data_IF_371037771689
#
_entry.id   IF_371037771689
#
_cell.length_a   1.000
_cell.length_b   1.000
_cell.length_c   1.000
_cell.angle_alpha   90.00
_cell.angle_beta   90.00
_cell.angle_gamma   90.00
#
_symmetry.space_group_name_H-M   'P 1'
#
loop_
_entity.id
_entity.type
_entity.pdbx_description
1 polymer ?
#
# COMPACT_ATOMS: atom_id res chain seq x y z
N UNK A 1 -120.93 -46.20 -23.87
CA UNK A 1 -119.44 -45.68 -24.54
C UNK A 1 -118.88 -45.15 -22.79
N UNK A 2 -117.76 -45.46 -22.61
CA UNK A 2 -117.03 -45.00 -21.32
C UNK A 2 -116.74 -43.78 -21.29
N UNK A 3 -116.97 -43.45 -20.21
CA UNK A 3 -116.32 -41.93 -19.68
C UNK A 3 -114.47 -41.31 -19.93
N UNK A 4 -114.02 -40.19 -20.29
CA UNK A 4 -112.96 -39.63 -21.14
C UNK A 4 -111.65 -39.85 -19.90
N UNK A 5 -110.78 -40.38 -19.94
CA UNK A 5 -109.83 -39.99 -19.13
C UNK A 5 -109.62 -39.22 -18.26
N UNK A 6 -109.37 -39.20 -17.06
CA UNK A 6 -109.10 -37.95 -16.36
C UNK A 6 -107.42 -37.08 -16.68
N UNK A 7 -107.56 -35.42 -16.86
CA UNK A 7 -106.09 -35.02 -17.41
C UNK A 7 -105.30 -35.75 -16.47
N UNK A 8 -103.93 -35.39 -16.67
CA UNK A 8 -103.09 -35.63 -15.35
C UNK A 8 -102.94 -34.85 -14.87
N UNK A 9 -102.36 -34.92 -13.52
CA UNK A 9 -102.31 -33.47 -12.64
C UNK A 9 -101.03 -32.93 -13.40
N UNK A 10 -100.80 -31.77 -12.82
CA UNK A 10 -100.31 -30.34 -13.22
C UNK A 10 -98.63 -30.50 -12.88
N UNK A 11 -97.76 -30.32 -13.26
CA UNK A 11 -96.60 -30.52 -12.48
C UNK A 11 -96.31 -29.62 -11.34
N UNK A 12 -95.66 -29.57 -10.29
CA UNK A 12 -95.24 -28.64 -9.57
C UNK A 12 -94.52 -27.80 -9.75
N UNK A 13 -94.88 -26.64 -9.34
CA UNK A 13 -93.44 -25.79 -9.45
C UNK A 13 -92.06 -25.46 -9.35
N UNK A 14 -91.13 -25.00 -10.37
CA UNK A 14 -90.05 -25.22 -10.23
C UNK A 14 -89.69 -23.97 -8.97
N UNK A 15 -88.16 -24.88 -8.45
CA UNK A 15 -87.81 -24.16 -6.71
C UNK A 15 -87.32 -22.83 -7.57
N UNK A 16 -87.42 -22.08 -6.97
CA UNK A 16 -86.45 -20.47 -7.44
C UNK A 16 -85.08 -20.73 -7.17
N UNK A 17 -84.20 -20.06 -8.12
CA UNK A 17 -83.22 -20.15 -8.23
C UNK A 17 -82.44 -19.34 -6.98
N UNK A 18 -81.14 -20.40 -6.62
CA UNK A 18 -80.51 -19.82 -5.82
C UNK A 18 -80.18 -18.41 -5.67
N UNK A 19 -79.84 -17.62 -4.17
CA UNK A 19 -79.44 -16.11 -4.32
C UNK A 19 -77.51 -16.19 -4.70
N UNK A 20 -77.44 -15.42 -5.36
CA UNK A 20 -75.58 -14.75 -5.56
C UNK A 20 -74.85 -14.73 -4.67
N UNK A 21 -73.39 -15.13 -4.36
CA UNK A 21 -72.68 -15.15 -3.14
C UNK A 21 -72.72 -13.95 -3.17
N UNK A 22 -72.41 -12.55 -1.94
CA UNK A 22 -71.91 -11.74 -1.48
C UNK A 22 -70.04 -11.50 -2.05
N UNK A 23 -69.90 -10.24 -2.72
CA UNK A 23 -69.10 -9.54 -3.32
C UNK A 23 -68.25 -10.04 -2.24
N UNK A 24 -66.85 -10.19 -2.68
CA UNK A 24 -65.62 -10.66 -2.04
C UNK A 24 -64.90 -9.34 -1.39
N UNK A 25 -64.40 -9.30 -0.21
CA UNK A 25 -63.72 -7.97 0.07
C UNK A 25 -62.12 -7.54 -0.86
N UNK A 26 -61.94 -6.46 -0.88
CA UNK A 26 -61.15 -6.11 -1.88
C UNK A 26 -60.14 -6.21 -0.69
N UNK A 27 -58.91 -7.19 -1.42
CA UNK A 27 -57.23 -7.40 -0.91
C UNK A 27 -56.89 -6.15 -0.70
N UNK A 28 -55.70 -5.92 0.29
CA UNK A 28 -54.93 -4.18 0.14
C UNK A 28 -53.99 -5.24 -0.65
N UNK A 29 -53.18 -3.89 -0.97
CA UNK A 29 -52.13 -3.99 -1.83
C UNK A 29 -50.65 -4.47 -1.42
N UNK A 30 -49.95 -5.41 -1.75
CA UNK A 30 -49.00 -6.52 -1.64
C UNK A 30 -47.70 -5.10 -1.54
N UNK A 31 -46.95 -5.00 -0.25
CA UNK A 31 -45.53 -4.38 -0.43
C UNK A 31 -44.92 -5.00 -1.17
N UNK A 32 -44.13 -4.16 -1.69
CA UNK A 32 -43.14 -4.41 -2.61
C UNK A 32 -41.71 -5.35 -1.58
N UNK A 33 -41.26 -6.11 -2.07
CA UNK A 33 -40.08 -7.16 -0.97
C UNK A 33 -38.96 -5.63 -0.74
N UNK A 34 -38.27 -6.10 0.22
CA UNK A 34 -37.18 -4.45 0.69
C UNK A 34 -36.15 -5.28 -0.16
N UNK A 35 -35.42 -4.33 -0.39
CA UNK A 35 -34.32 -4.41 -1.69
C UNK A 35 -33.38 -4.83 -0.91
N UNK A 36 -32.48 -5.81 -1.20
CA UNK A 36 -31.45 -6.79 -0.51
C UNK A 36 -30.05 -5.80 -0.32
N UNK A 37 -29.29 -6.07 1.08
CA UNK A 37 -28.51 -5.40 1.69
C UNK A 37 -27.19 -4.82 0.78
N UNK A 38 -26.57 -4.33 0.67
CA UNK A 38 -25.28 -3.84 -0.14
C UNK A 38 -24.65 -4.54 0.22
N UNK A 39 -24.01 -5.28 -0.94
CA UNK A 39 -22.25 -6.22 -0.76
C UNK A 39 -21.17 -5.73 0.32
N UNK A 40 -20.72 -7.10 1.49
CA UNK A 40 -20.10 -6.00 1.93
C UNK A 40 -18.73 -5.87 1.37
N UNK A 41 -18.11 -4.49 1.82
CA UNK A 41 -16.72 -4.02 1.37
C UNK A 41 -16.08 -5.13 1.67
N UNK A 42 -15.39 -5.28 0.00
CA UNK A 42 -13.82 -6.19 0.63
C UNK A 42 -12.73 -5.86 2.11
N UNK A 43 -12.54 -6.58 2.54
CA UNK A 43 -11.52 -6.06 3.44
C UNK A 43 -9.83 -5.56 3.03
N UNK A 44 -9.81 -4.76 3.71
CA UNK A 44 -8.45 -3.61 3.09
C UNK A 44 -7.40 -4.66 3.12
N UNK A 45 -6.57 -4.80 2.12
CA UNK A 45 -5.11 -5.54 2.22
C UNK A 45 -4.58 -5.16 3.31
N UNK A 46 -3.40 -5.92 3.97
CA UNK A 46 -2.80 -5.81 4.71
C UNK A 46 -1.63 -4.58 4.74
N UNK A 47 -1.08 -3.74 5.54
CA UNK A 47 0.30 -3.07 5.00
C UNK A 47 1.48 -3.70 4.74
N UNK A 48 1.85 -3.05 3.63
CA UNK A 48 3.18 -3.13 2.67
C UNK A 48 4.44 -2.72 4.21
N UNK A 49 5.04 -3.76 4.08
CA UNK A 49 6.56 -4.02 5.26
C UNK A 49 7.05 -3.12 4.44
N UNK A 50 7.96 -2.01 4.89
CA UNK A 50 9.20 -1.35 5.01
C UNK A 50 10.35 -1.98 3.68
N UNK A 51 11.07 -1.26 3.16
CA UNK A 51 12.17 -1.74 1.88
C UNK A 51 13.25 -2.35 3.30
N UNK A 52 13.50 -3.21 3.19
CA UNK A 52 15.27 -3.51 3.83
C UNK A 52 16.05 -3.88 3.22
N UNK A 53 16.74 -3.62 3.18
CA UNK A 53 18.15 -3.80 2.30
C UNK A 53 19.74 -3.96 3.44
N UNK A 54 20.44 -4.84 3.11
CA UNK A 54 21.43 -4.98 3.59
C UNK A 54 23.19 -5.00 2.40
N UNK A 55 23.87 -4.54 3.74
CA UNK A 55 24.79 -3.57 3.42
C UNK A 55 26.23 -4.61 3.67
N UNK A 56 27.26 -4.59 2.40
CA UNK A 56 27.94 -5.27 3.19
C UNK A 56 29.60 -4.30 3.43
N UNK A 57 30.34 -4.32 4.89
CA UNK A 57 31.35 -3.55 5.00
C UNK A 57 32.49 -4.05 4.91
N UNK A 58 33.30 -4.02 4.23
CA UNK A 58 34.83 -4.86 4.36
C UNK A 58 36.14 -3.61 4.67
N UNK A 59 37.01 -4.24 4.94
CA UNK A 59 37.90 -3.04 5.57
C UNK A 59 38.44 -2.19 5.52
N UNK A 60 38.18 -1.07 5.41
CA UNK A 60 38.72 0.40 5.21
C UNK A 60 39.20 0.56 3.48
N UNK A 61 39.42 2.09 3.09
CA UNK A 61 39.31 2.33 2.01
C UNK A 61 40.51 2.30 1.37
N UNK A 62 41.65 1.88 1.85
CA UNK A 62 42.99 1.37 1.83
C UNK A 62 42.86 -0.09 1.26
N UNK A 63 42.31 -0.82 0.74
CA UNK A 63 42.44 -1.72 0.08
C UNK A 63 41.56 -1.52 -1.59
N UNK A 64 42.53 -1.84 -2.50
CA UNK A 64 42.03 -1.46 -3.89
C UNK A 64 41.66 -1.91 -4.89
N UNK A 65 41.64 -3.37 -3.98
CA UNK A 65 41.07 -4.14 -3.88
C UNK A 65 39.21 -4.97 -3.74
N UNK A 66 38.82 -4.38 -2.70
CA UNK A 66 37.96 -4.15 -2.22
C UNK A 66 37.09 -3.62 -3.33
N UNK A 67 35.44 -4.87 -3.54
CA UNK A 67 34.56 -4.62 -4.29
C UNK A 67 33.71 -3.43 -3.85
N UNK A 68 33.43 -2.63 -4.86
CA UNK A 68 32.36 -1.43 -4.62
C UNK A 68 31.04 -2.40 -4.35
N UNK A 69 30.83 -1.91 -3.02
CA UNK A 69 29.11 -2.48 -2.50
C UNK A 69 28.21 -1.56 -2.63
N UNK A 70 27.13 -0.97 -3.48
CA UNK A 70 26.12 -0.02 -3.78
C UNK A 70 24.58 -0.34 -3.35
N UNK A 71 24.10 0.00 -2.57
CA UNK A 71 22.84 0.10 -2.33
C UNK A 71 21.82 1.65 -3.00
N UNK A 72 20.30 0.96 -4.01
CA UNK A 72 19.77 1.87 -4.57
C UNK A 72 18.36 1.92 -3.23
N UNK A 73 18.25 3.17 -3.13
CA UNK A 73 17.06 4.12 -2.13
C UNK A 73 16.39 4.88 -3.11
N UNK A 74 15.19 5.50 -2.55
CA UNK A 74 14.10 5.84 -3.17
C UNK A 74 14.24 7.34 -2.47
N UNK A 75 14.05 8.54 -3.25
CA UNK A 75 13.96 9.77 -2.43
C UNK A 75 13.32 10.18 -1.63
N UNK A 76 14.23 10.50 -0.50
CA UNK A 76 13.22 11.03 0.82
C UNK A 76 11.86 9.53 1.31
N UNK A 77 12.30 8.37 0.81
CA UNK A 77 11.41 7.04 1.86
C UNK A 77 12.39 6.49 2.42
N UNK A 78 12.34 5.96 3.53
CA UNK A 78 12.94 5.47 4.78
C UNK A 78 13.12 3.91 4.66
N UNK A 79 13.97 3.94 4.60
CA UNK A 79 15.02 2.19 4.61
C UNK A 79 16.03 2.01 5.54
N UNK A 80 15.51 0.89 5.84
CA UNK A 80 15.97 -0.17 7.15
C UNK A 80 17.55 -0.85 6.68
N UNK A 81 18.44 -0.17 7.17
CA UNK A 81 19.58 -0.82 6.70
C UNK A 81 20.46 -1.54 7.39
N UNK A 82 20.68 -2.88 7.26
CA UNK A 82 21.57 -4.19 8.03
C UNK A 82 23.00 -4.02 7.64
N UNK A 83 23.55 -3.67 8.32
CA UNK A 83 25.34 -4.06 8.20
C UNK A 83 25.37 -5.32 8.54
N UNK A 84 26.78 -5.56 7.39
CA UNK A 84 27.44 -6.74 7.77
C UNK A 84 28.70 -6.90 6.85
N UNK A 85 29.75 -8.16 7.12
CA UNK A 85 31.27 -8.26 6.59
C UNK A 85 32.18 -8.21 7.32
N UNK A 86 33.47 -8.16 6.99
CA UNK A 86 34.52 -8.16 7.87
C UNK A 86 34.60 -6.82 8.75
N UNK A 87 34.27 -5.93 8.62
CA UNK A 87 34.39 -4.77 9.63
C UNK A 87 33.40 -5.00 11.29
N UNK A 88 34.43 -5.11 12.13
CA UNK A 88 34.04 -5.40 13.57
C UNK A 88 33.05 -4.56 14.23
N UNK A 89 31.60 -4.05 13.55
CA UNK A 89 30.64 -3.38 13.80
C UNK A 89 29.80 -3.78 15.23
N UNK A 90 29.59 -3.16 16.17
CA UNK A 90 28.93 -3.04 17.36
C UNK A 90 27.68 -1.98 17.41
N UNK A 91 27.38 -2.52 18.48
CA UNK A 91 25.74 -1.49 18.79
C UNK A 91 26.54 -0.35 19.64
N UNK A 92 25.53 0.74 19.14
CA UNK A 92 26.43 2.07 19.50
C UNK A 92 27.48 2.30 18.38
N UNK A 93 28.32 2.21 17.92
CA UNK A 93 29.04 2.58 15.91
C UNK A 93 27.55 3.54 15.79
N UNK A 94 28.29 4.57 15.50
CA UNK A 94 27.33 5.17 14.46
C UNK A 94 27.67 5.44 12.89
N UNK A 95 26.85 5.53 11.60
CA UNK A 95 27.03 5.64 10.54
C UNK A 95 26.25 6.21 10.05
N UNK A 96 27.05 7.27 8.75
CA UNK A 96 26.30 8.47 8.17
C UNK A 96 26.83 8.30 6.93
N UNK A 97 25.41 8.47 6.33
CA UNK A 97 25.61 8.20 4.76
C UNK A 97 25.47 10.04 3.96
N UNK A 98 27.12 10.57 3.90
CA UNK A 98 27.23 11.73 3.32
C UNK A 98 27.27 12.08 1.93
N UNK A 99 26.86 12.74 1.44
CA UNK A 99 27.23 13.26 -0.22
C UNK A 99 28.77 12.85 -0.99
N UNK A 100 28.25 12.04 -1.79
CA UNK A 100 30.18 11.92 -2.37
C UNK A 100 30.62 12.62 -2.98
N UNK A 101 30.03 14.18 -3.29
CA UNK A 101 30.47 15.45 -3.78
C UNK A 101 31.45 15.95 -2.35
N UNK A 102 31.67 15.44 -1.35
CA UNK A 102 31.78 16.24 0.05
C UNK A 102 33.12 16.03 -0.03
N UNK A 103 33.58 14.44 -0.68
CA UNK A 103 34.74 13.98 -0.72
C UNK A 103 35.72 13.21 0.94
N UNK A 104 34.72 13.42 2.24
CA UNK A 104 34.98 13.61 3.10
C UNK A 104 33.89 13.56 4.09
N UNK A 105 34.25 13.26 5.51
CA UNK A 105 32.63 13.26 6.13
C UNK A 105 32.93 14.25 7.15
N UNK A 106 33.04 15.33 6.92
CA UNK A 106 33.08 16.64 7.35
C UNK A 106 31.69 16.84 7.14
N UNK A 107 30.85 17.55 8.56
CA UNK A 107 29.39 17.53 8.99
C UNK A 107 28.74 16.41 9.22
N UNK A 108 29.54 15.08 9.04
CA UNK A 108 29.00 14.06 9.77
C UNK A 108 28.44 13.80 10.86
N UNK A 109 29.14 14.28 12.47
CA UNK A 109 28.36 14.77 13.56
C UNK A 109 27.24 15.12 13.76
N UNK A 110 27.38 16.70 13.28
CA UNK A 110 26.10 17.47 13.14
C UNK A 110 25.13 17.01 12.42
N UNK A 111 24.99 15.84 10.92
CA UNK A 111 23.91 15.56 10.41
C UNK A 111 23.09 14.71 10.76
N UNK A 112 21.72 15.26 10.62
CA UNK A 112 20.43 14.50 10.92
C UNK A 112 20.55 13.24 11.22
N UNK A 113 20.44 12.34 12.49
CA UNK A 113 20.37 11.04 12.04
C UNK A 113 19.19 10.31 11.70
N UNK A 114 18.20 10.48 11.38
CA UNK A 114 17.07 10.12 11.13
C UNK A 114 17.23 10.57 9.53
N UNK A 115 17.95 11.15 8.96
CA UNK A 115 18.16 11.68 7.14
C UNK A 115 19.42 10.96 6.69
N UNK A 116 20.34 10.85 7.83
CA UNK A 116 21.53 10.53 6.88
C UNK A 116 21.93 8.67 7.66
N UNK A 117 21.55 8.60 8.89
CA UNK A 117 21.96 7.23 9.65
C UNK A 117 21.96 7.27 10.80
N UNK A 118 21.90 6.43 12.05
CA UNK A 118 22.32 6.64 12.95
C UNK A 118 23.04 5.78 13.79
N UNK A 119 23.02 5.99 14.94
CA UNK A 119 23.61 4.62 15.77
C UNK A 119 22.80 3.58 15.37
N UNK A 120 23.84 2.05 15.28
CA UNK A 120 23.63 1.28 15.00
C UNK A 120 23.00 0.36 16.40
N UNK A 121 22.01 -0.51 16.38
CA UNK A 121 21.33 -1.28 17.44
C UNK A 121 21.93 -2.42 17.62
N UNK A 122 21.87 -3.22 18.20
CA UNK A 122 21.75 -4.80 18.71
C UNK A 122 22.23 -5.64 17.26
N UNK A 123 20.98 -5.27 16.60
CA UNK A 123 21.45 -6.11 14.93
C UNK A 123 22.36 -5.50 14.01
N UNK A 124 22.78 -4.69 14.41
CA UNK A 124 23.93 -3.81 13.60
C UNK A 124 22.58 -2.89 12.28
N UNK A 125 21.84 -2.42 12.69
CA UNK A 125 20.65 -1.67 11.75
C UNK A 125 20.43 -0.14 11.82
N UNK A 126 20.24 0.05 10.85
CA UNK A 126 20.35 1.73 10.93
C UNK A 126 18.81 2.37 10.07
N UNK A 127 18.47 3.14 10.36
CA UNK A 127 17.13 4.02 9.38
C UNK A 127 17.96 4.95 8.50
N UNK A 128 17.56 5.33 7.14
CA UNK A 128 18.10 6.49 6.73
C UNK A 128 16.48 6.71 5.74
N UNK A 129 16.59 8.12 5.33
CA UNK A 129 15.76 8.86 4.28
C UNK A 129 16.82 9.54 3.79
N UNK A 130 17.17 9.48 2.67
CA UNK A 130 18.31 10.19 2.29
C UNK A 130 17.41 11.08 1.30
N UNK A 131 17.61 12.47 0.76
CA UNK A 131 17.37 13.26 -0.25
C UNK A 131 17.86 12.72 -1.33
N UNK A 132 17.51 13.30 -2.40
CA UNK A 132 17.66 13.33 -3.58
C UNK A 132 18.19 14.41 -4.31
N UNK A 133 18.75 14.40 -5.53
CA UNK A 133 18.61 15.41 -6.08
C UNK A 133 17.70 16.31 -6.52
N UNK A 134 17.71 18.00 -5.83
CA UNK A 134 16.52 18.39 -6.67
C UNK A 134 16.27 19.13 -7.81
N UNK A 135 15.68 19.78 -8.63
CA UNK A 135 15.90 20.63 -9.87
C UNK A 135 16.30 19.65 -11.02
N UNK A 136 15.40 18.13 -11.03
CA UNK A 136 16.00 17.64 -12.24
C UNK A 136 17.45 16.70 -12.55
N UNK A 137 18.21 16.66 -11.41
CA UNK A 137 19.35 15.83 -11.13
C UNK A 137 18.54 14.69 -10.47
N UNK A 138 19.00 13.55 -11.89
CA UNK A 138 18.24 12.37 -11.62
C UNK A 138 18.76 11.10 -10.68
N UNK A 139 19.90 11.43 -9.86
CA UNK A 139 20.24 11.34 -7.93
C UNK A 139 21.22 11.50 -7.42
N UNK A 140 21.43 11.76 -6.23
CA UNK A 140 22.34 11.71 -5.75
C UNK A 140 23.13 10.53 -4.90
N UNK A 141 24.39 10.61 -5.14
CA UNK A 141 25.55 9.35 -4.51
C UNK A 141 25.53 9.79 -3.24
N UNK A 142 25.46 8.96 -2.56
CA UNK A 142 26.13 9.43 -1.03
C UNK A 142 27.37 8.50 -0.06
N UNK A 143 28.23 8.32 0.29
CA UNK A 143 29.66 7.48 0.95
C UNK A 143 29.00 7.20 2.14
N UNK A 144 29.57 5.78 2.73
CA UNK A 144 29.42 6.21 4.13
C UNK A 144 30.36 6.53 5.18
N UNK A 145 30.24 6.68 5.68
CA UNK A 145 30.87 7.66 7.61
C UNK A 145 31.02 6.95 8.16
N UNK A 146 31.45 6.19 8.99
CA UNK A 146 31.59 5.30 10.38
C UNK A 146 32.56 5.71 11.07
N UNK A 147 31.78 5.44 12.09
CA UNK A 147 32.93 5.92 13.73
C UNK A 147 32.40 4.86 14.82
N UNK A 148 33.24 3.75 14.51
CA UNK A 148 33.13 2.48 15.61
C UNK A 148 33.26 2.49 17.02
N UNK A 149 33.63 4.05 17.41
CA UNK A 149 33.98 4.40 18.99
C UNK A 149 33.86 5.92 18.95
N UNK A 150 32.44 6.33 18.86
CA UNK A 150 32.14 7.84 18.81
C UNK A 150 32.27 8.31 20.15
N UNK A 151 33.05 9.60 20.35
CA UNK A 151 32.93 10.69 20.83
C UNK A 151 32.11 10.57 21.05
N UNK A 152 31.99 11.79 22.83
CA UNK A 152 30.78 12.55 23.09
C UNK A 152 31.19 13.46 23.41
N UNK A 153 30.88 15.08 23.25
CA UNK A 153 30.26 14.92 21.84
C UNK A 153 31.10 14.26 20.76
N UNK A 154 29.93 13.83 19.79
CA UNK A 154 30.26 13.03 18.70
C UNK A 154 31.67 14.21 17.67
N UNK A 155 32.24 13.70 16.81
CA UNK A 155 33.16 14.94 16.12
C UNK A 155 33.34 13.81 14.84
N UNK A 156 33.63 15.30 13.83
CA UNK A 156 33.69 14.79 12.70
C UNK A 156 35.12 13.28 12.38
N UNK A 157 35.94 14.02 13.13
CA UNK A 157 36.77 13.35 13.39
C UNK A 157 37.07 11.68 13.72
N UNK A 158 35.89 11.40 14.26
CA UNK A 158 35.25 9.93 14.86
C UNK A 158 35.09 9.03 13.43
N UNK A 159 35.00 9.91 12.44
CA UNK A 159 34.35 8.67 11.42
C UNK A 159 35.56 8.66 10.26
N UNK A 160 35.34 7.27 9.64
CA UNK A 160 36.15 7.04 8.71
C UNK A 160 35.42 6.90 7.46
N UNK A 161 35.95 7.22 6.32
CA UNK A 161 35.18 7.35 4.79
C UNK A 161 35.43 6.15 4.60
N UNK A 162 34.26 5.64 4.06
CA UNK A 162 34.38 4.14 2.97
C UNK A 162 33.58 4.55 1.55
N UNK A 163 34.70 5.06 0.65
CA UNK A 163 33.97 5.37 -0.84
C UNK A 163 33.49 4.45 -1.52
N UNK A 164 34.14 2.69 -1.30
CA UNK A 164 33.46 1.38 -1.33
C UNK A 164 31.86 1.40 -1.23
N UNK A 165 31.72 1.87 -0.24
CA UNK A 165 30.24 1.62 0.23
C UNK A 165 28.99 2.61 -0.02
N UNK A 166 28.36 2.63 -1.41
CA UNK A 166 27.42 4.03 -1.81
C UNK A 166 26.39 4.15 -1.27
N UNK A 167 25.23 4.57 -1.47
CA UNK A 167 23.96 4.78 -1.93
C UNK A 167 23.45 5.41 -2.83
N UNK A 168 22.95 5.04 -3.76
CA UNK A 168 22.50 6.16 -4.86
C UNK A 168 21.00 5.95 -4.77
N UNK A 169 20.47 7.66 -4.58
CA UNK A 169 19.28 7.70 -3.84
C UNK A 169 18.36 7.80 -5.51
N UNK A 170 17.25 7.57 -6.17
CA UNK A 170 16.19 7.52 -7.24
C UNK A 170 15.16 8.11 -6.69
N UNK A 171 14.39 8.66 -7.99
CA UNK A 171 12.93 9.40 -7.89
C UNK A 171 12.31 8.33 -8.57
N UNK A 172 10.77 8.22 -7.34
CA UNK A 172 9.97 7.39 -8.47
C UNK A 172 9.39 7.56 -9.74
N UNK A 173 9.29 6.56 -10.60
CA UNK A 173 8.97 7.60 -11.68
C UNK A 173 7.67 8.29 -11.50
N UNK A 174 7.19 9.64 -12.36
CA UNK A 174 5.22 10.21 -12.37
C UNK A 174 4.60 8.48 -12.46
N UNK A 175 3.34 9.35 -11.75
CA UNK A 175 2.50 7.90 -11.96
C UNK A 175 1.85 8.17 -13.46
N UNK A 176 1.53 6.87 -13.64
CA UNK A 176 1.05 7.14 -15.32
C UNK A 176 -0.32 7.96 -15.12
N UNK A 177 -0.51 8.62 -16.27
CA UNK A 177 -2.02 9.57 -16.30
C UNK A 177 -2.61 8.59 -15.59
N UNK A 178 -3.80 8.82 -15.12
CA UNK A 178 -5.42 7.98 -15.45
C UNK A 178 -5.51 8.03 -16.49
N UNK A 179 -6.32 6.73 -16.85
CA UNK A 179 -6.57 6.03 -17.96
C UNK A 179 -7.92 6.63 -18.07
N UNK A 180 -7.92 7.11 -19.76
CA UNK A 180 -9.14 8.03 -20.31
C UNK A 180 -10.62 7.26 -19.52
N UNK A 181 -11.62 8.21 -19.49
CA UNK A 181 -13.05 7.83 -19.40
C UNK A 181 -13.60 6.48 -20.74
N UNK A 182 -13.95 5.67 -20.40
CA UNK A 182 -14.63 4.81 -21.41
C UNK A 182 -15.82 5.98 -22.31
N UNK A 183 -15.76 5.48 -23.21
CA UNK A 183 -16.01 6.26 -24.67
C UNK A 183 -18.16 6.45 -24.31
N UNK A 184 -18.74 7.12 -24.51
CA UNK A 184 -20.45 7.27 -24.38
C UNK A 184 -21.12 5.84 -25.25
N UNK A 185 -22.24 5.14 -24.63
CA UNK A 185 -22.71 4.46 -25.17
C UNK A 185 -23.28 4.97 -26.59
N UNK A 186 -23.45 3.92 -27.16
CA UNK A 186 -23.92 4.45 -28.83
C UNK A 186 -25.42 4.72 -28.45
N UNK A 187 -25.86 5.59 -29.19
CA UNK A 187 -27.58 5.67 -29.30
C UNK A 187 -28.55 4.45 -29.92
N UNK A 188 -29.22 4.46 -28.66
CA UNK A 188 -30.35 3.29 -29.39
C UNK A 188 -31.08 3.30 -30.61
N UNK A 189 -31.38 2.69 -31.57
CA UNK A 189 -31.89 2.65 -32.60
C UNK A 189 -33.34 3.05 -32.46
N UNK A 190 -34.17 3.76 -33.05
CA UNK A 190 -35.46 4.59 -33.19
C UNK A 190 -36.24 3.71 -34.08
#
# INVERSE_FOLDING_TARGET
PPPPPSPPPSPPPSPPPPSPPPPLPSLPPSTPPPTPPPPSSPPSPPPTPPPHVLMQVDNGDDDPTAPDHGISTMHNVAFEVSFSGSHSLSEGDVVRFMPFTTGTCAGAAEADPAVYGGALDAESTTWITLPGGVDGESSSVYVLCLAETPSTPLQDSDFVRHAHVTATVRHMPPAAPPPPPPPPPPPSPT
#
